data_IF_071889684749
#
_entry.id   IF_071889684749
#
_cell.length_a   1.000
_cell.length_b   1.000
_cell.length_c   1.000
_cell.angle_alpha   90.00
_cell.angle_beta   90.00
_cell.angle_gamma   90.00
#
_symmetry.space_group_name_H-M   'P 1'
#
loop_
_entity.id
_entity.type
_entity.pdbx_description
1 polymer ?
#
# COMPACT_ATOMS: atom_id res chain seq x y z
N UNK A 1 3.05 -3.79 15.15
CA UNK A 1 2.69 -3.95 13.95
C UNK A 1 4.03 -4.02 12.93
N UNK A 2 4.61 -3.78 13.07
CA UNK A 2 5.79 -3.70 12.37
C UNK A 2 6.02 -4.80 12.21
N UNK A 3 7.00 -5.68 13.42
CA UNK A 3 7.32 -7.08 13.16
C UNK A 3 5.92 -8.16 12.52
N UNK A 4 4.80 -7.38 12.47
CA UNK A 4 3.81 -9.01 11.51
C UNK A 4 3.95 -7.91 10.44
N UNK A 5 3.95 -6.81 10.29
CA UNK A 5 4.04 -6.24 8.52
C UNK A 5 5.63 -7.51 8.03
N UNK A 6 6.64 -7.02 8.71
CA UNK A 6 7.57 -7.96 7.87
C UNK A 6 7.30 -9.58 7.98
N UNK A 7 6.80 -10.16 9.28
CA UNK A 7 6.30 -11.80 8.62
C UNK A 7 5.10 -11.78 7.12
N UNK A 8 4.51 -10.76 7.14
CA UNK A 8 3.50 -10.69 6.03
C UNK A 8 4.24 -10.52 4.84
N UNK A 9 5.19 -9.20 4.79
CA UNK A 9 6.12 -9.08 3.93
C UNK A 9 7.09 -9.84 3.12
N UNK A 10 7.29 -11.19 4.02
CA UNK A 10 8.41 -11.81 3.51
C UNK A 10 7.83 -13.22 2.77
N UNK A 11 6.45 -13.50 3.01
CA UNK A 11 5.47 -14.39 2.50
C UNK A 11 4.93 -13.59 0.89
N UNK A 12 4.80 -12.03 0.34
CA UNK A 12 4.67 -11.85 -0.32
C UNK A 12 5.15 -12.64 -1.71
N UNK A 13 4.25 -12.61 -2.79
CA UNK A 13 4.93 -12.80 -4.11
C UNK A 13 3.98 -11.86 -5.25
N UNK A 14 4.51 -11.62 -6.09
CA UNK A 14 3.67 -10.69 -7.27
C UNK A 14 3.07 -11.10 -7.16
N UNK A 15 1.65 -9.87 -7.77
CA UNK A 15 0.09 -9.99 -7.59
C UNK A 15 -0.83 -9.75 -6.45
N UNK A 16 -0.31 -10.08 -5.13
CA UNK A 16 -0.78 -9.99 -4.03
C UNK A 16 -1.35 -8.72 -3.64
N UNK A 17 -2.66 -8.83 -3.24
CA UNK A 17 -3.25 -7.38 -2.89
C UNK A 17 -4.14 -7.72 -1.58
N UNK A 18 -3.37 -6.46 -0.87
CA UNK A 18 -3.92 -6.78 0.70
C UNK A 18 -4.38 -5.44 1.40
N UNK A 19 -5.54 -5.34 1.75
CA UNK A 19 -6.44 -4.64 2.08
C UNK A 19 -6.45 -4.57 4.14
N UNK A 20 -6.63 -3.04 4.44
CA UNK A 20 -6.45 -3.11 5.52
C UNK A 20 -7.25 -2.19 6.06
N UNK A 21 -7.73 -2.34 6.73
CA UNK A 21 -9.20 -1.82 7.65
C UNK A 21 -8.85 -1.65 9.01
N UNK A 22 -8.80 -0.59 9.29
CA UNK A 22 -9.01 -0.26 10.80
C UNK A 22 -9.23 1.49 10.94
N UNK A 23 -9.62 1.48 12.32
CA UNK A 23 -9.81 3.25 12.97
C UNK A 23 -8.68 3.52 12.34
N UNK A 24 -8.39 5.13 12.48
CA UNK A 24 -7.03 6.05 12.42
C UNK A 24 -6.31 5.63 13.61
N UNK A 25 -5.10 5.79 13.59
CA UNK A 25 -4.19 5.34 14.76
C UNK A 25 -4.21 3.77 14.81
N UNK A 26 -4.92 2.70 14.13
CA UNK A 26 -4.70 1.36 14.28
C UNK A 26 -3.05 0.79 14.16
N UNK A 27 -2.12 2.03 13.31
CA UNK A 27 -0.89 1.15 12.67
C UNK A 27 -1.12 0.58 11.89
N UNK A 28 -2.00 1.16 10.69
CA UNK A 28 -1.78 0.71 9.26
C UNK A 28 -0.20 0.74 8.42
N UNK A 29 -0.69 1.99 8.68
CA UNK A 29 0.67 2.10 7.76
C UNK A 29 2.35 1.77 8.25
N UNK A 30 2.04 1.82 9.58
CA UNK A 30 3.47 1.31 10.71
C UNK A 30 3.67 -0.44 10.11
N UNK A 31 1.83 -1.11 9.60
CA UNK A 31 2.26 -2.94 8.94
C UNK A 31 2.82 -2.49 7.77
N UNK A 32 2.36 -1.55 6.86
CA UNK A 32 2.78 -1.06 5.74
C UNK A 32 4.38 -1.00 5.26
N UNK A 33 4.93 -0.36 6.83
CA UNK A 33 6.53 0.53 6.46
C UNK A 33 7.08 -1.36 7.21
N UNK A 34 6.57 -2.56 7.99
CA UNK A 34 7.38 -4.06 8.21
C UNK A 34 7.12 -4.43 6.67
N UNK A 35 5.99 -4.20 5.98
CA UNK A 35 5.79 -4.84 4.27
C UNK A 35 6.99 -4.82 3.76
N UNK A 36 7.29 -3.29 3.43
CA UNK A 36 8.09 -2.88 2.97
C UNK A 36 9.73 -2.96 3.12
N UNK A 37 9.74 -3.40 4.54
CA UNK A 37 10.80 -3.58 5.01
C UNK A 37 11.60 -5.02 4.67
N UNK A 38 10.63 -5.85 4.43
CA UNK A 38 10.68 -7.13 4.11
C UNK A 38 10.93 -7.29 3.00
N UNK A 39 10.44 -6.31 1.48
CA UNK A 39 10.85 -6.34 0.72
C UNK A 39 11.88 -5.70 0.42
N UNK A 40 13.05 -4.91 1.20
CA UNK A 40 14.17 -4.83 1.14
C UNK A 40 13.70 -2.86 0.76
N UNK A 41 12.83 -2.69 1.12
CA UNK A 41 12.61 -0.76 1.00
C UNK A 41 12.34 -0.04 2.36
N UNK A 42 13.16 1.14 2.50
CA UNK A 42 13.91 1.30 3.43
C UNK A 42 12.94 2.85 4.22
N UNK A 43 12.50 3.59 3.20
CA UNK A 43 11.65 4.81 3.29
C UNK A 43 10.05 4.72 2.88
N UNK A 44 9.57 3.94 3.40
CA UNK A 44 8.03 3.65 3.26
C UNK A 44 7.40 5.11 3.90
N UNK A 45 6.70 5.52 3.01
CA UNK A 45 5.90 6.80 3.92
C UNK A 45 4.90 6.46 3.49
N UNK A 46 3.72 7.10 4.60
CA UNK A 46 2.22 7.28 4.05
C UNK A 46 1.89 8.17 3.12
N UNK A 47 1.20 7.67 1.97
CA UNK A 47 1.25 8.84 0.75
C UNK A 47 0.22 10.10 1.00
N UNK A 48 0.37 10.99 2.17
CA UNK A 48 -0.36 11.67 3.09
C UNK A 48 -0.90 13.06 1.92
N UNK A 49 -0.28 13.31 0.54
CA UNK A 49 -0.64 13.97 -0.42
C UNK A 49 -0.65 13.46 -1.86
N UNK A 50 -0.67 12.08 -1.87
CA UNK A 50 -1.03 11.89 -3.26
C UNK A 50 -1.56 10.26 -2.65
N UNK A 51 -2.56 9.89 -4.03
CA UNK A 51 -3.45 8.90 -3.59
C UNK A 51 -2.82 7.17 -3.42
N UNK A 52 -2.06 7.15 -4.07
CA UNK A 52 -0.53 5.96 -4.13
C UNK A 52 0.79 6.56 -4.25
N UNK A 53 1.84 5.47 -4.08
CA UNK A 53 3.05 5.88 -4.09
C UNK A 53 3.42 4.16 -4.05
N UNK A 54 4.39 4.05 -5.12
CA UNK A 54 5.20 3.16 -5.97
C UNK A 54 6.38 3.34 -5.18
N UNK A 55 6.61 2.10 -4.18
CA UNK A 55 8.50 1.81 -4.08
C UNK A 55 9.01 0.68 -4.83
N UNK A 56 10.20 1.43 -5.30
CA UNK A 56 10.84 0.34 -6.23
C UNK A 56 11.31 -0.25 -5.08
N UNK A 57 11.48 -1.44 -5.84
CA UNK A 57 12.68 -2.96 -5.25
C UNK A 57 12.39 -3.95 -6.08
N UNK A 58 13.19 -5.13 -6.20
CA UNK A 58 12.70 -6.29 -6.97
C UNK A 58 11.54 -7.12 -7.01
N UNK A 59 10.91 -6.96 -5.93
CA UNK A 59 9.61 -6.82 -5.72
C UNK A 59 8.98 -5.56 -5.51
N UNK A 60 8.12 -4.77 -5.98
CA UNK A 60 7.87 -3.54 -5.81
C UNK A 60 6.49 -3.43 -5.06
N UNK A 61 6.38 -2.29 -4.39
CA UNK A 61 5.00 -2.22 -3.36
C UNK A 61 4.63 -0.48 -3.61
N UNK A 62 3.35 -1.41 -4.27
CA UNK A 62 2.50 -0.22 -4.50
C UNK A 62 1.57 0.35 -3.09
N UNK A 63 1.69 1.43 -2.61
CA UNK A 63 0.56 1.97 -0.98
C UNK A 63 -0.11 2.86 -1.19
N UNK A 64 -1.60 2.37 -0.99
CA UNK A 64 -2.80 3.11 -1.85
C UNK A 64 -3.41 3.64 -0.41
N UNK A 65 -4.14 4.78 -0.20
CA UNK A 65 -4.32 5.41 0.71
C UNK A 65 -6.19 5.85 0.90
N UNK A 66 -6.99 4.63 0.72
CA UNK A 66 -8.18 5.22 -0.06
C UNK A 66 -9.07 5.95 1.39
N UNK A 67 -8.76 6.22 2.36
CA UNK A 67 -9.32 7.37 2.94
C UNK A 67 -9.47 8.79 2.14
N UNK A 68 -8.41 8.88 1.42
CA UNK A 68 -9.05 10.50 0.28
C UNK A 68 -9.92 10.42 -0.51
N UNK A 69 -9.91 9.15 -1.37
CA UNK A 69 -10.87 9.03 -2.06
C UNK A 69 -12.59 8.83 -1.60
N UNK A 70 -12.55 8.51 -0.16
CA UNK A 70 -13.81 8.28 0.67
C UNK A 70 -13.80 10.28 1.31
N UNK A 71 -12.86 10.85 1.20
CA UNK A 71 -13.18 12.20 1.93
C UNK A 71 -13.38 13.20 0.55
N UNK A 72 -12.96 12.89 -0.63
CA UNK A 72 -12.40 13.83 -1.75
C UNK A 72 -14.27 13.39 -2.77
N UNK A 73 -14.61 12.41 -2.21
CA UNK A 73 -16.23 12.65 -3.10
C UNK A 73 -15.87 12.06 -4.38
N UNK A 74 -15.40 11.70 -4.84
CA UNK A 74 -14.88 11.16 -6.45
C UNK A 74 -14.02 9.75 -6.59
N UNK A 75 -14.39 8.78 -6.24
CA UNK A 75 -13.60 8.15 -6.08
C UNK A 75 -12.92 7.86 -7.45
N UNK A 76 -14.10 7.14 -8.38
CA UNK A 76 -14.15 7.22 -9.70
C UNK A 76 -12.94 7.56 -10.54
N UNK A 77 -12.75 8.99 -10.70
CA UNK A 77 -11.63 9.77 -10.78
C UNK A 77 -10.03 9.28 -10.96
N UNK A 78 -10.25 9.11 -9.77
CA UNK A 78 -8.75 8.66 -8.91
C UNK A 78 -8.33 7.74 -9.24
N UNK A 79 -9.36 6.49 -9.44
CA UNK A 79 -9.06 4.92 -9.70
C UNK A 79 -8.75 4.76 -11.10
N UNK A 80 -9.05 5.91 -12.00
CA UNK A 80 -8.94 5.60 -13.32
C UNK A 80 -7.19 6.17 -13.56
N UNK A 81 -6.83 7.43 -12.28
CA UNK A 81 -5.55 8.09 -12.12
C UNK A 81 -4.45 6.75 -12.05
N UNK A 82 -4.92 6.19 -10.84
CA UNK A 82 -3.99 4.79 -10.55
C UNK A 82 -3.80 4.08 -11.93
N UNK A 83 -3.12 4.39 -12.46
CA UNK A 83 -2.54 3.57 -13.67
C UNK A 83 -1.99 1.94 -12.72
N UNK A 84 -2.91 1.12 -12.44
CA UNK A 84 -2.43 0.02 -11.52
C UNK A 84 -2.66 -1.14 -12.51
N UNK A 85 -2.89 -1.25 -13.80
CA UNK A 85 -3.16 -2.24 -14.58
C UNK A 85 -1.96 -3.15 -15.66
N UNK A 86 -0.98 -1.81 -15.29
CA UNK A 86 0.58 -2.33 -15.76
C UNK A 86 1.63 -2.81 -14.80
N UNK A 87 1.25 -2.18 -13.23
CA UNK A 87 2.62 -2.56 -12.35
C UNK A 87 1.76 -3.39 -11.62
N UNK A 88 0.64 -3.75 -11.39
CA UNK A 88 -0.10 -4.69 -10.03
C UNK A 88 0.36 -5.87 -10.35
N UNK A 89 0.34 -6.49 -11.67
CA UNK A 89 1.07 -8.03 -11.71
C UNK A 89 2.05 -8.72 -11.04
N UNK A 90 2.70 -7.41 -11.22
CA UNK A 90 4.74 -7.73 -10.75
C UNK A 90 4.67 -7.07 -9.04
N UNK A 91 3.83 -6.51 -8.70
CA UNK A 91 3.97 -5.96 -7.43
C UNK A 91 2.78 -6.43 -6.38
N UNK A 92 3.52 -5.91 -5.12
CA UNK A 92 2.56 -6.15 -3.82
C UNK A 92 1.60 -4.69 -3.68
N UNK A 93 0.67 -5.00 -3.56
CA UNK A 93 -0.34 -3.94 -3.20
C UNK A 93 -1.06 -3.94 -1.98
N UNK A 94 -1.01 -2.71 -0.73
CA UNK A 94 -1.45 -2.30 0.03
C UNK A 94 -2.36 -1.29 0.17
N UNK A 95 -3.65 -1.55 0.52
CA UNK A 95 -5.05 -0.82 0.04
C UNK A 95 -5.05 -0.28 1.68
N UNK A 96 -4.85 1.25 2.24
CA UNK A 96 -5.64 1.41 3.60
C UNK A 96 -7.14 1.90 3.17
N UNK A 97 -7.48 1.76 4.34
CA UNK A 97 -9.12 1.80 4.01
C UNK A 97 -10.11 1.44 2.77
N UNK A 98 -9.68 0.10 2.37
CA UNK A 98 -10.47 -0.40 1.18
C UNK A 98 -11.11 -1.70 1.67
#
# INVERSE_FOLDING_TARGET
MHDLGKRIGSQCVAGDLILLNGPLGAGKTVLVQGIGEALGISDVTSPTFVISRIHKAPLPLIHVDAYRLLEGGNAALYLDDLDLDSPRENAVTVIEWG
#
